data_IF_108441209068
#
_entry.id   IF_108441209068
#
_cell.length_a   1.000
_cell.length_b   1.000
_cell.length_c   1.000
_cell.angle_alpha   90.00
_cell.angle_beta   90.00
_cell.angle_gamma   90.00
#
_symmetry.space_group_name_H-M   'P 1'
#
loop_
_entity.id
_entity.type
_entity.pdbx_description
1 polymer ?
#
# COMPACT_ATOMS: atom_id res chain seq x y z
N UNK A 1 4.38 8.05 -23.21
CA UNK A 1 3.37 7.45 -22.57
C UNK A 1 3.50 6.65 -21.41
N UNK A 2 2.90 6.22 -20.76
CA UNK A 2 3.51 5.36 -19.30
C UNK A 2 4.54 4.07 -20.03
N UNK A 3 4.57 3.39 -20.62
CA UNK A 3 5.27 2.69 -21.20
C UNK A 3 7.02 2.84 -21.73
N UNK A 4 6.57 4.05 -22.09
CA UNK A 4 7.98 4.89 -22.16
C UNK A 4 9.02 5.11 -20.66
N UNK A 5 8.34 5.20 -19.67
CA UNK A 5 9.11 5.67 -18.63
C UNK A 5 9.37 4.25 -17.73
N UNK A 6 8.47 3.45 -17.77
CA UNK A 6 8.30 2.43 -17.12
C UNK A 6 9.63 2.14 -17.32
N UNK A 7 10.79 1.32 -16.21
CA UNK A 7 12.40 0.73 -15.94
C UNK A 7 12.11 -0.51 -15.11
N UNK A 8 12.77 -1.76 -15.67
CA UNK A 8 12.72 -2.38 -14.87
C UNK A 8 13.93 -2.33 -13.98
N UNK A 9 13.56 -2.50 -12.78
CA UNK A 9 14.94 -1.83 -11.18
C UNK A 9 15.54 -3.55 -11.21
N UNK A 10 14.94 -4.61 -11.30
CA UNK A 10 14.92 -6.23 -11.22
C UNK A 10 14.19 -6.91 -12.30
N UNK A 11 14.87 -8.30 -12.38
CA UNK A 11 14.38 -9.52 -12.85
C UNK A 11 12.77 -9.63 -12.93
N UNK A 12 11.85 -9.20 -13.25
CA UNK A 12 10.44 -9.67 -13.04
C UNK A 12 9.70 -8.03 -12.05
N UNK A 13 10.48 -7.13 -11.66
CA UNK A 13 9.89 -5.93 -10.93
C UNK A 13 10.18 -4.61 -11.94
N UNK A 14 9.43 -3.93 -12.16
CA UNK A 14 9.19 -2.95 -13.38
C UNK A 14 8.66 -1.71 -12.68
N UNK A 15 9.10 -0.83 -12.63
CA UNK A 15 9.02 0.70 -11.69
C UNK A 15 8.57 2.06 -13.03
N UNK A 16 7.25 2.51 -12.36
CA UNK A 16 7.25 3.43 -12.83
C UNK A 16 7.31 4.55 -11.90
N UNK A 17 8.14 5.34 -11.44
CA UNK A 17 9.25 6.40 -10.98
C UNK A 17 7.23 7.40 -10.75
N UNK A 18 7.24 7.67 -9.55
CA UNK A 18 6.30 9.41 -9.21
C UNK A 18 7.71 9.99 -9.22
N UNK A 19 7.66 11.13 -8.56
CA UNK A 19 8.19 12.39 -8.58
C UNK A 19 7.37 14.08 -8.94
N UNK A 20 8.31 14.63 -8.58
CA UNK A 20 7.75 16.23 -8.22
C UNK A 20 7.02 16.81 -9.47
N UNK A 21 7.52 16.13 -10.79
CA UNK A 21 6.32 16.06 -12.01
C UNK A 21 4.32 15.98 -11.15
N UNK A 22 4.36 14.92 -10.46
CA UNK A 22 2.96 14.70 -9.87
C UNK A 22 2.32 15.62 -9.65
N UNK A 23 3.25 17.21 -9.37
CA UNK A 23 2.43 17.86 -8.83
C UNK A 23 1.71 18.77 -10.07
N UNK A 24 2.34 18.75 -10.82
CA UNK A 24 1.59 19.34 -12.17
C UNK A 24 0.22 18.68 -12.69
N UNK A 25 0.33 17.11 -12.81
CA UNK A 25 -1.00 16.12 -12.59
C UNK A 25 -1.92 15.92 -11.99
N UNK A 26 -1.75 16.73 -10.80
CA UNK A 26 -2.44 16.51 -9.57
C UNK A 26 -3.41 17.86 -10.01
N UNK A 27 -2.44 18.77 -10.68
CA UNK A 27 -3.37 20.28 -10.54
C UNK A 27 -4.28 20.03 -11.90
N UNK A 28 -3.79 19.35 -12.81
CA UNK A 28 -4.45 18.82 -14.26
C UNK A 28 -5.73 18.36 -13.86
N UNK A 29 -5.44 16.85 -12.78
CA UNK A 29 -6.87 16.12 -12.47
C UNK A 29 -7.90 17.12 -11.94
N UNK A 30 -7.40 17.67 -10.94
CA UNK A 30 -8.51 19.10 -10.44
C UNK A 30 -8.97 19.97 -11.13
N UNK A 31 -8.28 20.01 -12.37
CA UNK A 31 -9.15 21.17 -13.42
C UNK A 31 -9.97 20.35 -14.49
N UNK A 32 -10.11 19.06 -14.49
CA UNK A 32 -11.14 18.07 -14.71
C UNK A 32 -12.15 17.87 -14.75
N UNK A 33 -12.86 18.75 -14.28
CA UNK A 33 -14.58 18.62 -14.12
C UNK A 33 -15.44 17.32 -14.12
N UNK A 34 -15.15 16.33 -15.30
CA UNK A 34 -15.94 15.53 -15.61
C UNK A 34 -15.24 14.49 -15.68
N UNK A 35 -14.15 14.18 -14.88
CA UNK A 35 -13.50 12.52 -15.12
C UNK A 35 -12.50 12.43 -14.25
N UNK A 36 -12.44 13.20 -13.35
CA UNK A 36 -11.57 13.63 -12.25
C UNK A 36 -10.84 12.39 -11.54
N UNK A 37 -12.40 12.01 -11.49
CA UNK A 37 -11.35 10.08 -10.49
C UNK A 37 -10.64 9.25 -11.48
N UNK A 38 -10.89 9.25 -13.08
CA UNK A 38 -10.76 7.85 -13.68
C UNK A 38 -9.30 8.41 -14.26
N UNK A 39 -9.21 9.86 -14.35
CA UNK A 39 -7.90 10.14 -15.37
C UNK A 39 -6.82 8.77 -14.87
N UNK A 40 -6.39 8.33 -14.02
CA UNK A 40 -4.94 7.30 -13.86
C UNK A 40 -5.40 6.55 -14.49
N UNK A 41 -6.78 5.98 -14.16
CA UNK A 41 -7.17 4.87 -15.17
C UNK A 41 -6.88 4.81 -15.98
N UNK A 42 -7.16 5.80 -17.26
CA UNK A 42 -7.55 6.25 -18.82
C UNK A 42 -5.91 6.01 -18.44
N UNK A 43 -4.88 7.07 -17.57
CA UNK A 43 -3.27 6.89 -18.33
C UNK A 43 -2.74 5.77 -18.33
N UNK A 44 -2.83 4.89 -17.06
CA UNK A 44 -2.46 3.59 -17.24
C UNK A 44 -3.01 2.04 -17.97
N UNK A 45 -4.10 2.64 -19.01
CA UNK A 45 -4.56 1.47 -19.38
C UNK A 45 -4.15 1.02 -20.56
N UNK A 46 -3.53 1.11 -21.00
CA UNK A 46 -2.15 0.51 -22.09
C UNK A 46 -1.24 -0.65 -21.00
N UNK A 47 -1.17 -0.88 -19.70
CA UNK A 47 -0.08 -1.68 -18.75
C UNK A 47 -1.37 -3.14 -18.02
N UNK A 48 -3.05 -2.67 -18.80
CA UNK A 48 -3.37 -3.75 -18.34
C UNK A 48 -3.48 -4.98 -18.71
N UNK A 49 -3.17 -6.28 -18.19
CA UNK A 49 -2.99 -7.13 -18.16
C UNK A 49 -1.85 -7.64 -19.22
N UNK A 50 -0.87 -6.62 -18.70
CA UNK A 50 0.81 -7.20 -19.08
C UNK A 50 1.57 -7.39 -17.38
N UNK A 51 1.24 -7.11 -16.20
CA UNK A 51 1.38 -7.71 -14.70
C UNK A 51 0.90 -7.85 -13.94
N UNK A 52 1.29 -9.71 -13.08
CA UNK A 52 0.54 -10.10 -12.72
C UNK A 52 -0.16 -8.93 -11.41
N UNK A 53 0.61 -8.32 -11.01
CA UNK A 53 0.79 -7.16 -9.71
C UNK A 53 1.12 -6.03 -10.31
N UNK A 54 0.36 -5.14 -9.69
CA UNK A 54 0.24 -3.54 -9.81
C UNK A 54 0.18 -2.89 -8.44
N UNK A 55 1.09 -2.53 -8.08
CA UNK A 55 1.29 -2.02 -6.46
C UNK A 55 1.46 -0.71 -6.99
N UNK A 56 0.38 0.38 -6.14
CA UNK A 56 0.41 1.62 -6.09
C UNK A 56 0.93 2.28 -4.69
N UNK A 57 1.97 2.76 -4.68
CA UNK A 57 2.97 3.38 -3.58
C UNK A 57 2.30 4.72 -3.38
N UNK A 58 1.22 5.17 -2.38
CA UNK A 58 0.46 6.41 -1.72
C UNK A 58 1.37 7.01 -0.91
N UNK A 59 1.20 8.36 -0.98
CA UNK A 59 1.30 9.36 -0.29
C UNK A 59 0.42 9.13 1.11
N UNK A 60 0.66 9.65 2.48
CA UNK A 60 -0.56 9.60 3.23
C UNK A 60 -1.09 10.70 2.86
N UNK A 61 -2.78 10.80 3.07
CA UNK A 61 -3.50 11.78 2.25
C UNK A 61 -4.74 11.46 2.07
N UNK A 62 -5.63 12.09 2.29
CA UNK A 62 -6.82 12.12 0.61
C UNK A 62 -6.62 13.56 -0.02
N UNK A 63 -5.62 13.23 -0.82
CA UNK A 63 -5.50 14.19 -2.29
C UNK A 63 -6.33 13.40 -3.30
N UNK A 64 -6.76 14.18 -4.42
CA UNK A 64 -6.81 14.03 -5.56
C UNK A 64 -6.21 12.59 -6.48
N UNK A 65 -5.05 12.32 -6.33
CA UNK A 65 -4.11 11.18 -6.61
C UNK A 65 -4.56 9.94 -5.95
N UNK A 66 -4.34 10.17 -4.70
CA UNK A 66 -5.08 9.22 -3.53
C UNK A 66 -6.61 8.75 -4.10
N UNK A 67 -7.25 9.62 -4.70
CA UNK A 67 -9.04 9.03 -5.08
C UNK A 67 -8.51 8.53 -6.32
N UNK A 68 -7.51 8.92 -7.58
CA UNK A 68 -7.82 8.12 -8.42
C UNK A 68 -6.94 6.98 -8.42
N UNK A 69 -5.87 6.65 -7.57
CA UNK A 69 -5.32 5.44 -7.00
C UNK A 69 -6.49 4.20 -6.59
N UNK A 70 -7.44 4.67 -5.91
CA UNK A 70 -8.49 4.32 -5.03
C UNK A 70 -9.23 3.84 -6.24
N UNK A 71 -9.92 4.27 -7.70
CA UNK A 71 -10.32 4.02 -8.61
C UNK A 71 -9.66 3.36 -9.25
N UNK A 72 -8.69 3.17 -9.53
CA UNK A 72 -7.81 2.10 -10.53
C UNK A 72 -7.72 0.76 -9.93
N UNK A 73 -7.66 1.31 -8.34
CA UNK A 73 -7.30 -0.03 -7.44
C UNK A 73 -8.58 -1.28 -7.00
N UNK A 74 -8.08 -2.47 -7.08
CA UNK A 74 -9.03 -3.70 -6.92
C UNK A 74 -9.03 -3.84 -5.28
N UNK A 75 -7.76 -3.63 -4.84
CA UNK A 75 -7.48 -4.05 -2.91
C UNK A 75 -7.00 -3.24 -2.78
N UNK A 76 -6.68 -3.10 -1.16
CA UNK A 76 -6.03 -2.04 -0.50
C UNK A 76 -5.41 -3.06 0.25
N UNK A 77 -4.37 -3.00 0.70
CA UNK A 77 -3.39 -2.60 1.64
C UNK A 77 -2.76 -1.77 2.66
N UNK A 78 -3.42 -2.15 3.87
CA UNK A 78 -3.50 -0.96 4.90
C UNK A 78 -2.16 -0.99 5.95
N UNK A 79 -0.94 -0.24 5.54
CA UNK A 79 -0.03 -0.31 6.82
C UNK A 79 -0.75 0.22 7.75
N UNK A 80 -0.52 -0.15 9.34
CA UNK A 80 -0.75 0.65 10.50
C UNK A 80 0.05 0.25 11.42
N UNK A 81 0.86 1.11 11.93
CA UNK A 81 1.71 1.47 13.14
C UNK A 81 0.69 1.39 14.30
N UNK A 82 1.56 0.08 15.05
CA UNK A 82 0.83 0.33 16.65
C UNK A 82 0.65 1.06 17.91
N UNK A 83 0.22 2.43 17.23
CA UNK A 83 0.01 2.97 18.37
C UNK A 83 -1.97 3.70 18.17
N UNK A 84 -1.83 4.24 19.44
CA UNK A 84 -3.70 4.31 19.71
C UNK A 84 -3.92 5.53 18.55
N UNK A 85 -3.22 6.81 17.82
CA UNK A 85 -4.07 7.51 16.56
C UNK A 85 -3.73 6.50 15.37
N UNK A 86 -3.45 5.43 15.19
CA UNK A 86 -3.71 5.08 14.28
C UNK A 86 -5.02 4.55 13.96
N UNK A 87 -5.64 3.79 15.16
CA UNK A 87 -7.02 3.26 15.07
C UNK A 87 -8.03 4.12 14.44
N UNK A 88 -8.03 5.25 15.15
CA UNK A 88 -9.19 6.19 14.53
C UNK A 88 -8.91 6.86 13.16
N UNK A 89 -7.55 6.70 12.85
CA UNK A 89 -6.80 7.24 11.14
C UNK A 89 -7.82 5.79 10.53
N UNK A 90 -7.39 4.71 10.85
CA UNK A 90 -8.01 3.92 9.69
C UNK A 90 -9.61 3.21 10.18
N UNK A 91 -10.20 3.74 11.07
CA UNK A 91 -11.78 4.21 11.19
C UNK A 91 -12.25 5.33 10.15
N UNK A 92 -11.88 6.74 9.78
CA UNK A 92 -11.67 7.57 9.23
C UNK A 92 -11.58 7.08 7.81
N UNK A 93 -10.56 6.45 7.69
CA UNK A 93 -10.40 5.78 6.12
C UNK A 93 -11.05 4.66 5.50
N UNK A 94 -11.83 3.79 6.61
CA UNK A 94 -12.59 3.08 6.30
C UNK A 94 -13.89 3.45 5.76
N UNK A 95 -14.46 5.14 6.64
CA UNK A 95 -15.38 5.46 6.17
C UNK A 95 -15.23 6.17 4.43
N UNK A 96 -14.11 6.74 4.22
CA UNK A 96 -14.13 7.51 3.28
C UNK A 96 -13.90 5.88 2.06
N UNK A 97 -13.33 5.06 1.88
CA UNK A 97 -13.29 4.17 1.40
C UNK A 97 -14.62 3.15 0.96
N UNK A 98 -15.87 3.00 1.80
CA UNK A 98 -17.20 2.82 2.11
C UNK A 98 -17.42 3.72 0.81
N UNK A 99 -17.43 5.37 0.83
CA UNK A 99 -17.66 5.95 -0.19
C UNK A 99 -17.51 5.72 -1.55
N UNK A 100 -16.68 5.81 -1.42
CA UNK A 100 -15.73 4.95 -2.73
C UNK A 100 -16.53 3.52 -3.48
N UNK A 101 -16.64 2.48 -2.17
CA UNK A 101 -17.20 1.29 -2.82
C UNK A 101 -18.49 1.40 -3.25
N UNK A 102 -19.32 2.74 -3.49
CA UNK A 102 -20.90 3.07 -3.69
C UNK A 102 -20.43 3.06 -5.39
N UNK A 103 -19.39 3.65 -6.04
CA UNK A 103 -18.85 3.78 -7.36
C UNK A 103 -17.92 2.78 -8.16
N UNK A 104 -17.44 2.34 -7.31
CA UNK A 104 -16.76 0.48 -8.02
C UNK A 104 -16.23 -0.37 -6.84
N UNK A 105 -16.19 -1.73 -7.13
CA UNK A 105 -16.02 -2.75 -6.93
C UNK A 105 -14.47 -2.43 -6.12
N UNK A 106 -14.03 -2.16 -4.52
CA UNK A 106 -12.74 -2.15 -3.94
C UNK A 106 -12.77 -2.88 -2.75
N UNK A 107 -11.84 -3.60 -1.76
CA UNK A 107 -12.04 -4.08 -1.09
C UNK A 107 -10.83 -3.62 0.08
N UNK A 108 -10.95 -3.64 0.89
CA UNK A 108 -10.09 -3.26 2.03
C UNK A 108 -9.61 -4.76 2.33
N UNK A 109 -8.39 -5.44 1.74
CA UNK A 109 -8.11 -6.88 2.07
C UNK A 109 -7.32 -7.19 2.76
N UNK A 110 -6.13 -5.99 3.50
CA UNK A 110 -5.26 -6.25 4.15
C UNK A 110 -4.94 -5.29 5.33
N UNK A 111 -5.24 -5.41 6.56
CA UNK A 111 -4.45 -4.25 7.44
C UNK A 111 -3.55 -5.04 8.22
N UNK A 112 -2.47 -4.49 7.81
CA UNK A 112 -0.90 -4.78 8.21
C UNK A 112 -0.25 -4.00 9.34
N UNK A 113 -0.25 -4.60 10.30
CA UNK A 113 0.30 -3.87 11.57
C UNK A 113 1.65 -3.54 11.40
N UNK A 114 2.49 -2.72 11.47
CA UNK A 114 4.12 -2.68 11.53
C UNK A 114 4.65 -1.89 12.88
N UNK A 115 5.72 -1.86 12.73
CA UNK A 115 6.50 -1.45 14.11
C UNK A 115 6.08 -1.73 15.34
N UNK A 116 6.00 -3.62 15.11
CA UNK A 116 5.83 -4.07 15.92
C UNK A 116 7.27 -4.48 17.12
N UNK A 117 6.96 -3.84 18.55
CA UNK A 117 7.69 -3.81 19.57
C UNK A 117 7.31 -5.10 20.42
N UNK A 118 7.54 -6.04 21.00
CA UNK A 118 6.86 -7.29 21.76
C UNK A 118 7.19 -6.64 23.19
N UNK A 119 7.99 -5.34 23.56
CA UNK A 119 8.44 -5.04 24.85
C UNK A 119 7.21 -3.82 24.92
N UNK A 120 6.76 -2.85 24.09
CA UNK A 120 5.68 -2.32 24.24
C UNK A 120 4.42 -2.87 24.36
N UNK A 121 3.86 -3.03 25.84
CA UNK A 121 2.73 -3.73 25.95
C UNK A 121 1.32 -3.15 25.25
N UNK A 122 1.54 -1.91 25.15
CA UNK A 122 -0.02 -0.78 24.32
C UNK A 122 0.21 -1.89 22.83
N UNK A 123 1.47 -2.07 22.42
CA UNK A 123 1.95 -2.48 21.22
C UNK A 123 0.65 -4.12 20.94
N UNK A 124 0.81 -4.58 22.17
CA UNK A 124 0.02 -5.74 21.84
C UNK A 124 -1.61 -5.56 22.40
N UNK A 125 -2.23 -5.12 22.67
CA UNK A 125 -3.31 -4.42 23.19
C UNK A 125 -3.81 -3.65 21.83
N UNK A 126 -2.98 -2.66 21.33
CA UNK A 126 -3.72 -2.27 19.78
C UNK A 126 -3.89 -3.56 18.79
N UNK A 127 -2.73 -4.63 18.75
CA UNK A 127 -2.83 -5.65 17.64
C UNK A 127 -4.35 -6.48 18.48
N UNK A 128 -4.63 -6.63 19.35
CA UNK A 128 -5.98 -7.48 20.50
C UNK A 128 -7.10 -6.65 19.58
N UNK A 129 -7.14 -5.28 19.60
CA UNK A 129 -8.37 -4.70 19.16
C UNK A 129 -8.47 -4.80 17.80
N UNK A 130 -7.38 -4.80 16.99
CA UNK A 130 -7.50 -4.98 15.60
C UNK A 130 -7.40 -6.10 15.00
N UNK A 131 -7.26 -7.15 15.29
CA UNK A 131 -7.80 -8.06 15.50
C UNK A 131 -9.45 -8.88 15.89
N UNK A 132 -10.18 -7.94 16.84
CA UNK A 132 -11.24 -8.00 16.98
C UNK A 132 -12.01 -7.42 15.52
N UNK A 133 -11.54 -6.15 15.14
CA UNK A 133 -12.53 -5.03 14.14
C UNK A 133 -11.83 -5.20 12.56
N UNK A 134 -11.08 -6.38 12.54
CA UNK A 134 -10.65 -6.58 11.27
C UNK A 134 -10.50 -8.56 11.23
N UNK A 135 -11.46 -9.22 11.55
CA UNK A 135 -11.36 -10.53 11.14
C UNK A 135 -10.64 -11.19 9.80
N UNK A 136 -9.96 -11.84 9.87
CA UNK A 136 -9.62 -12.00 8.57
C UNK A 136 -8.86 -11.75 7.88
N UNK A 137 -8.71 -10.12 7.94
CA UNK A 137 -8.08 -9.11 7.19
C UNK A 137 -6.50 -9.03 7.74
N UNK A 138 -6.67 -8.97 9.22
CA UNK A 138 -5.10 -8.35 10.02
C UNK A 138 -4.47 -9.73 9.44
N UNK A 139 -3.33 -8.77 9.17
CA UNK A 139 -2.16 -9.58 8.90
C UNK A 139 -1.25 -10.16 9.96
N UNK A 140 -0.48 -10.48 10.06
CA UNK A 140 0.89 -11.02 10.88
C UNK A 140 1.85 -9.20 11.08
N UNK A 141 2.14 -9.21 11.86
CA UNK A 141 2.65 -7.69 12.08
C UNK A 141 4.17 -7.81 11.32
N UNK A 142 4.77 -6.99 10.97
CA UNK A 142 5.88 -6.85 10.99
C UNK A 142 6.80 -5.94 11.89
N UNK A 143 7.78 -6.90 12.71
CA UNK A 143 8.20 -6.28 13.82
C UNK A 143 9.33 -4.80 13.31
N UNK A 144 9.57 -4.48 14.22
CA UNK A 144 10.36 -3.09 14.29
C UNK A 144 11.76 -3.46 14.46
N UNK A 145 12.60 -3.71 12.98
CA UNK A 145 13.55 -3.47 12.73
C UNK A 145 14.42 -2.72 11.87
N UNK A 146 15.51 -2.11 12.73
CA UNK A 146 16.51 -1.27 12.01
C UNK A 146 16.83 -1.65 10.73
N UNK A 147 17.17 -3.24 10.39
CA UNK A 147 17.76 -3.25 8.65
C UNK A 147 16.32 -2.73 8.20
N UNK A 148 15.07 -2.94 8.10
CA UNK A 148 14.32 -2.26 7.24
C UNK A 148 15.02 -1.17 6.51
N UNK A 149 15.26 -0.04 7.64
CA UNK A 149 15.85 1.26 7.18
C UNK A 149 16.45 1.48 6.88
N UNK A 150 17.83 0.44 7.58
CA UNK A 150 19.79 0.61 6.84
C UNK A 150 19.48 0.14 5.23
N UNK A 151 18.38 -0.90 4.70
CA UNK A 151 18.10 -1.30 2.94
C UNK A 151 17.29 -0.39 2.79
N UNK A 152 16.46 0.44 3.52
CA UNK A 152 16.16 1.84 2.24
C UNK A 152 16.99 2.37 2.16
N UNK A 153 17.50 2.85 3.17
CA UNK A 153 18.48 4.29 2.70
C UNK A 153 19.51 3.61 1.75
N UNK A 154 20.10 2.44 1.50
CA UNK A 154 21.12 1.78 0.68
C UNK A 154 20.54 1.31 -0.94
N UNK A 155 19.30 1.65 -0.91
CA UNK A 155 18.78 1.52 -2.17
C UNK A 155 18.53 -0.20 -2.45
N UNK A 156 18.32 -0.70 -1.13
CA UNK A 156 18.04 -2.58 -1.68
C UNK A 156 16.92 -2.67 -0.82
N UNK A 157 16.20 -3.68 -1.52
CA UNK A 157 15.17 -4.66 -0.60
C UNK A 157 15.69 -4.91 0.35
N UNK A 158 14.91 -5.51 1.89
CA UNK A 158 15.65 -6.40 2.47
C UNK A 158 15.98 -7.57 2.36
N UNK A 159 15.31 -8.32 1.42
CA UNK A 159 15.88 -9.87 0.57
C UNK A 159 17.15 -9.54 0.49
N UNK A 160 17.71 -8.64 -0.18
CA UNK A 160 19.40 -8.39 -0.61
C UNK A 160 19.79 -8.01 0.21
N UNK A 161 19.53 -7.02 1.46
CA UNK A 161 20.23 -5.91 2.22
C UNK A 161 20.87 -6.86 3.53
N UNK A 162 19.54 -7.98 4.00
CA UNK A 162 19.32 -8.39 5.35
C UNK A 162 18.60 -9.85 5.19
N UNK A 163 19.36 -10.79 4.26
CA UNK A 163 17.89 -11.68 3.78
C UNK A 163 17.63 -12.58 5.22
N UNK A 164 18.46 -13.00 6.41
CA UNK A 164 18.17 -13.75 7.44
C UNK A 164 17.31 -12.81 8.62
N UNK A 165 17.32 -11.68 8.18
CA UNK A 165 16.66 -10.61 8.79
C UNK A 165 14.98 -11.04 9.70
N UNK A 166 14.62 -10.28 10.68
CA UNK A 166 13.22 -10.88 10.67
C UNK A 166 12.84 -9.50 10.17
N UNK A 167 13.05 -8.68 9.58
CA UNK A 167 12.06 -7.70 8.42
C UNK A 167 12.24 -9.04 7.33
N UNK A 168 13.13 -9.71 6.93
CA UNK A 168 12.78 -10.14 5.98
C UNK A 168 12.02 -11.50 6.05
N UNK A 169 12.08 -12.04 7.21
CA UNK A 169 11.15 -13.31 7.47
C UNK A 169 9.35 -12.64 7.40
N UNK A 170 9.30 -11.41 7.88
CA UNK A 170 8.19 -11.28 8.06
C UNK A 170 6.95 -10.48 7.11
N UNK A 171 8.45 -9.89 5.87
CA UNK A 171 7.62 -9.60 4.94
C UNK A 171 7.53 -10.81 3.68
N UNK A 172 8.64 -11.78 3.84
CA UNK A 172 8.36 -12.88 3.41
C UNK A 172 7.06 -13.74 3.50
N UNK A 173 6.48 -13.96 4.62
CA UNK A 173 5.24 -14.48 5.45
C UNK A 173 3.97 -13.65 4.92
N UNK A 174 4.59 -12.39 5.05
CA UNK A 174 3.25 -11.44 4.19
C UNK A 174 2.81 -11.90 2.72
N UNK A 175 3.90 -11.82 1.75
CA UNK A 175 4.07 -12.41 0.48
C UNK A 175 3.21 -13.58 0.61
N UNK A 176 4.05 -14.62 0.91
CA UNK A 176 3.20 -15.79 1.28
C UNK A 176 1.63 -16.00 1.52
N UNK A 177 1.25 -15.01 2.29
CA UNK A 177 -0.37 -14.91 2.67
C UNK A 177 -1.08 -14.48 1.43
N UNK A 178 -0.12 -13.38 0.62
CA UNK A 178 -1.32 -12.49 -0.05
C UNK A 178 -1.17 -13.56 -1.36
N UNK A 179 -0.05 -14.66 -1.89
CA UNK A 179 -0.20 -15.23 -3.24
C UNK A 179 -1.21 -16.42 -2.74
N UNK A 180 -1.20 -16.81 -1.85
CA UNK A 180 -2.36 -18.09 -1.15
C UNK A 180 -3.11 -18.10 -1.35
N UNK A 181 -3.49 -16.76 -1.13
CA UNK A 181 -4.86 -16.13 -1.17
C UNK A 181 -5.63 -15.66 -2.46
N UNK A 182 -5.01 -15.56 -3.16
CA UNK A 182 -5.36 -15.68 -4.70
C UNK A 182 -5.49 -17.07 -5.44
N UNK A 183 -4.61 -18.05 -5.22
CA UNK A 183 -5.06 -19.41 -5.95
C UNK A 183 -5.88 -20.36 -5.19
#
# INVERSE_FOLDING_TARGET
APDEAIVEARPGLWLLAGGVGLAGVKKRIASNELEEEQTLKKALATLEGKYDYVILDTSPGWDTMTINVLFYADEVITPVSLEILTIKGLAEFNKRLDAIKRHKAISLKYVLPTFMDRRVRKSGEILEQLQKYYPGRLCPPIRYNVRLSEAAGSGQPIFEFAPKSPGAEDYNALTGRIMNEEL
#
